data_IF_213099734477
#
_entry.id   IF_213099734477
#
_cell.length_a   1.000
_cell.length_b   1.000
_cell.length_c   1.000
_cell.angle_alpha   90.00
_cell.angle_beta   90.00
_cell.angle_gamma   90.00
#
_symmetry.space_group_name_H-M   'P 1'
#
loop_
_entity.id
_entity.type
_entity.pdbx_description
1 polymer ?
#
# COMPACT_ATOMS: atom_id res chain seq x y z
N UNK A 1 -10.82 6.67 -16.77
CA UNK A 1 -9.61 6.28 -15.71
C UNK A 1 -9.57 4.68 -16.35
N UNK A 2 -7.91 4.66 -15.60
CA UNK A 2 -6.75 3.68 -16.10
C UNK A 2 -7.12 2.65 -15.02
N UNK A 3 -7.30 1.62 -16.27
CA UNK A 3 -7.14 -0.07 -14.85
C UNK A 3 -6.82 -0.76 -16.61
N UNK A 4 -6.33 -1.98 -16.03
CA UNK A 4 -5.85 -3.37 -16.83
C UNK A 4 -7.28 -4.40 -16.78
N UNK A 5 -7.21 -5.01 -18.16
CA UNK A 5 -8.30 -5.84 -18.29
C UNK A 5 -7.66 -7.25 -17.57
N UNK A 6 -8.01 -7.48 -16.65
CA UNK A 6 -7.68 -8.77 -15.98
C UNK A 6 -8.12 -10.07 -16.26
N UNK A 7 -6.62 -10.54 -16.08
CA UNK A 7 -6.31 -12.09 -16.90
C UNK A 7 -6.51 -11.62 -18.32
N UNK A 8 -6.48 -10.76 -19.25
CA UNK A 8 -7.09 -10.15 -20.53
C UNK A 8 -8.53 -10.91 -21.29
N UNK A 9 -8.82 -10.66 -22.13
CA UNK A 9 -9.85 -10.88 -23.05
C UNK A 9 -9.77 -12.03 -24.00
N UNK A 10 -8.92 -12.57 -24.62
CA UNK A 10 -8.67 -13.49 -26.03
C UNK A 10 -9.01 -14.49 -25.75
N UNK A 11 -8.76 -14.97 -26.66
CA UNK A 11 -8.61 -16.84 -26.46
C UNK A 11 -7.43 -17.44 -27.19
N UNK A 12 -6.51 -16.34 -27.22
CA UNK A 12 -5.21 -16.61 -27.52
C UNK A 12 -4.71 -16.36 -26.10
N UNK A 13 -4.00 -17.28 -25.08
CA UNK A 13 -3.29 -17.64 -24.45
C UNK A 13 -2.21 -18.57 -24.01
N UNK A 14 -1.50 -18.67 -23.30
CA UNK A 14 -0.82 -19.82 -23.27
C UNK A 14 -1.05 -20.33 -21.93
N UNK A 15 -1.92 -21.95 -22.08
CA UNK A 15 -2.50 -22.68 -20.81
C UNK A 15 -1.82 -23.03 -19.38
N UNK A 16 -0.16 -23.05 -19.91
CA UNK A 16 0.20 -23.50 -18.81
C UNK A 16 0.45 -22.21 -17.78
N UNK A 17 1.14 -20.91 -18.48
CA UNK A 17 1.57 -20.10 -17.53
C UNK A 17 0.27 -19.27 -17.04
N UNK A 18 -0.46 -18.99 -17.89
CA UNK A 18 -2.41 -17.91 -17.79
C UNK A 18 -2.17 -17.96 -15.82
N UNK A 19 -2.41 -19.58 -15.14
CA UNK A 19 -3.14 -18.70 -13.90
C UNK A 19 -2.16 -18.09 -12.98
N UNK A 20 -0.93 -18.36 -13.66
CA UNK A 20 0.38 -17.85 -12.68
C UNK A 20 0.24 -16.50 -12.83
N UNK A 21 -0.09 -15.50 -14.21
CA UNK A 21 0.39 -14.65 -14.92
C UNK A 21 -1.44 -13.64 -14.45
N UNK A 22 -2.17 -14.76 -14.02
CA UNK A 22 -3.79 -14.02 -14.07
C UNK A 22 -3.83 -13.47 -12.68
N UNK A 23 -2.75 -14.44 -11.77
CA UNK A 23 -3.00 -13.95 -10.13
C UNK A 23 -1.86 -12.54 -9.94
N UNK A 24 -1.02 -12.39 -10.80
CA UNK A 24 -0.21 -11.06 -10.69
C UNK A 24 -1.03 -10.43 -11.65
N UNK A 25 -1.70 -10.21 -12.48
CA UNK A 25 -3.01 -9.10 -13.18
C UNK A 25 -3.76 -8.86 -11.92
N UNK A 26 -3.93 -9.91 -11.03
CA UNK A 26 -5.00 -9.42 -10.12
C UNK A 26 -4.70 -8.43 -9.30
N UNK A 27 -3.42 -9.02 -8.61
CA UNK A 27 -2.56 -8.14 -7.77
C UNK A 27 -1.96 -6.65 -8.29
N UNK A 28 -1.64 -6.74 -9.80
CA UNK A 28 -1.55 -5.20 -10.53
C UNK A 28 -2.47 -4.46 -10.62
N UNK A 29 -4.05 -5.08 -10.92
CA UNK A 29 -5.15 -4.41 -11.44
C UNK A 29 -5.49 -3.76 -9.50
N UNK A 30 -5.36 -4.43 -8.68
CA UNK A 30 -5.97 -4.12 -7.36
C UNK A 30 -5.12 -2.94 -6.79
N UNK A 31 -4.51 -2.53 -7.18
CA UNK A 31 -3.83 -1.32 -7.10
C UNK A 31 -4.00 0.00 -8.12
N UNK A 32 -5.07 -0.53 -9.18
CA UNK A 32 -5.21 0.20 -9.86
C UNK A 32 -6.37 1.03 -9.48
N UNK A 33 -6.85 2.57 -10.22
CA UNK A 33 -8.12 3.20 -9.66
C UNK A 33 -9.41 2.47 -10.29
N UNK A 34 -9.82 1.50 -11.25
CA UNK A 34 -10.71 1.01 -12.08
C UNK A 34 -10.18 -0.59 -11.84
N UNK A 35 -11.21 -1.58 -11.18
CA UNK A 35 -10.82 -3.24 -11.30
C UNK A 35 -11.97 -3.55 -12.05
N UNK A 36 -11.79 -4.22 -13.08
CA UNK A 36 -12.66 -5.39 -13.82
C UNK A 36 -12.23 -6.69 -13.96
N UNK A 37 -13.21 -7.77 -13.53
CA UNK A 37 -12.33 -8.62 -14.38
C UNK A 37 -13.87 -8.60 -15.81
N UNK A 38 -13.21 -8.97 -16.93
CA UNK A 38 -13.96 -9.31 -18.15
C UNK A 38 -13.01 -10.41 -18.93
N UNK A 39 -14.16 -11.38 -18.51
CA UNK A 39 -13.51 -12.35 -19.26
C UNK A 39 -14.35 -13.04 -20.27
N UNK A 40 -14.72 -13.64 -21.55
CA UNK A 40 -15.03 -14.79 -22.25
C UNK A 40 -15.34 -16.16 -21.70
N UNK A 41 -14.21 -17.05 -23.06
CA UNK A 41 -13.94 -18.49 -22.62
C UNK A 41 -12.56 -18.30 -22.48
N UNK A 42 -11.70 -19.31 -21.97
CA UNK A 42 -12.05 -19.28 -20.28
C UNK A 42 -12.65 -18.12 -19.69
N UNK A 43 -13.62 -18.55 -18.47
CA UNK A 43 -13.86 -17.49 -17.22
C UNK A 43 -12.76 -17.92 -16.33
N UNK A 44 -12.40 -16.09 -16.03
CA UNK A 44 -11.51 -15.91 -15.46
C UNK A 44 -12.00 -15.23 -13.84
N UNK A 45 -12.80 -15.37 -13.34
CA UNK A 45 -13.59 -14.59 -12.41
C UNK A 45 -13.00 -15.55 -11.45
N UNK A 46 -13.13 -15.11 -10.01
CA UNK A 46 -12.26 -15.65 -8.56
C UNK A 46 -12.34 -17.09 -8.15
N UNK A 47 -13.61 -17.77 -8.40
CA UNK A 47 -14.37 -18.66 -8.87
C UNK A 47 -14.16 -20.29 -10.44
N UNK A 48 -13.64 -19.35 -10.86
CA UNK A 48 -13.36 -20.02 -12.18
C UNK A 48 -11.68 -20.33 -12.39
N UNK A 49 -10.94 -20.29 -11.33
CA UNK A 49 -9.31 -20.43 -10.94
C UNK A 49 -9.09 -22.29 -10.96
N UNK A 50 -8.45 -22.45 -11.17
CA UNK A 50 -8.07 -23.69 -11.37
C UNK A 50 -7.59 -24.63 -9.93
N UNK A 51 -7.39 -23.24 -8.89
CA UNK A 51 -6.91 -24.48 -7.66
C UNK A 51 -7.17 -23.38 -6.21
N UNK A 52 -7.29 -23.91 -5.29
CA UNK A 52 -7.81 -23.27 -4.31
C UNK A 52 -6.58 -22.29 -3.85
N UNK A 53 -5.09 -22.52 -4.25
CA UNK A 53 -4.60 -21.56 -3.69
C UNK A 53 -4.54 -20.22 -4.61
N UNK A 54 -4.88 -20.25 -6.19
CA UNK A 54 -5.11 -19.19 -6.44
C UNK A 54 -6.18 -18.72 -6.71
N UNK A 55 -7.57 -19.19 -6.43
CA UNK A 55 -8.99 -18.24 -5.51
C UNK A 55 -8.37 -17.78 -4.44
N UNK A 56 -7.68 -18.15 -3.65
CA UNK A 56 -7.14 -17.59 -1.84
C UNK A 56 -6.35 -16.48 -2.15
N UNK A 57 -5.82 -16.47 -3.30
CA UNK A 57 -5.00 -15.53 -3.20
C UNK A 57 -5.51 -14.38 -3.80
N UNK A 58 -5.96 -14.56 -4.60
CA UNK A 58 -7.24 -13.79 -5.69
C UNK A 58 -8.35 -13.08 -4.58
N UNK A 59 -8.89 -13.69 -3.80
CA UNK A 59 -9.70 -13.30 -2.75
C UNK A 59 -9.35 -12.25 -1.79
N UNK A 60 -8.03 -13.09 -1.09
CA UNK A 60 -6.94 -12.14 -0.77
C UNK A 60 -6.61 -10.74 -1.06
N UNK A 61 -6.67 -10.77 -2.08
CA UNK A 61 -6.32 -9.28 -3.08
C UNK A 61 -7.30 -8.32 -3.06
N UNK A 62 -8.50 -9.38 -3.72
CA UNK A 62 -9.43 -7.88 -3.69
C UNK A 62 -9.85 -7.42 -1.97
N UNK A 63 -9.81 -8.90 -1.03
CA UNK A 63 -10.31 -7.98 0.34
C UNK A 63 -9.35 -6.68 0.88
N UNK A 64 -8.04 -6.74 -0.29
CA UNK A 64 -6.79 -5.61 0.28
C UNK A 64 -7.21 -4.84 -0.32
N UNK A 65 -7.55 -5.10 -2.10
CA UNK A 65 -7.77 -3.64 -2.81
C UNK A 65 -8.85 -2.97 -1.81
N UNK A 66 -10.12 -3.91 -1.11
CA UNK A 66 -11.14 -2.91 -0.16
C UNK A 66 -10.60 -2.21 0.55
N UNK A 67 -9.40 -2.63 1.42
CA UNK A 67 -9.13 -1.83 2.34
C UNK A 67 -8.31 -0.35 1.85
N UNK A 68 -8.08 -0.72 0.67
CA UNK A 68 -7.75 0.72 -0.32
C UNK A 68 -8.40 1.53 -0.42
N UNK A 69 -10.04 1.07 -0.58
CA UNK A 69 -10.44 2.66 -1.22
C UNK A 69 -10.67 3.70 -0.45
N UNK A 70 -11.06 3.95 0.56
CA UNK A 70 -10.58 5.33 1.39
C UNK A 70 -9.44 5.92 1.06
N UNK A 71 -8.75 5.10 0.93
CA UNK A 71 -6.83 5.62 0.85
C UNK A 71 -7.23 6.46 -0.21
N UNK A 72 -7.43 6.09 -1.73
CA UNK A 72 -7.42 5.97 -2.97
C UNK A 72 -8.32 7.06 -3.14
N UNK A 73 -9.39 7.41 -2.35
CA UNK A 73 -10.59 8.25 -2.77
C UNK A 73 -10.03 9.29 -1.60
N UNK A 74 -9.42 9.29 -0.74
CA UNK A 74 -8.47 10.46 0.07
C UNK A 74 -7.49 11.41 -0.66
N UNK A 75 -7.04 10.97 -2.16
CA UNK A 75 -6.08 11.33 -2.88
C UNK A 75 -7.04 11.95 -4.14
N UNK A 76 -8.22 11.15 -4.71
CA UNK A 76 -8.88 11.47 -5.26
C UNK A 76 -9.50 13.02 -4.90
N UNK A 77 -9.82 13.26 -3.48
CA UNK A 77 -10.69 14.39 -3.60
C UNK A 77 -9.24 15.38 -3.63
N UNK A 78 -8.51 15.19 -2.92
CA UNK A 78 -7.75 16.21 -3.46
C UNK A 78 -7.35 16.76 -4.62
N UNK A 79 -8.19 16.37 -5.90
CA UNK A 79 -7.59 16.42 -7.04
C UNK A 79 -6.26 16.26 -7.67
N UNK A 80 -5.65 15.22 -6.63
CA UNK A 80 -4.43 15.02 -7.29
C UNK A 80 -4.78 13.67 -8.53
N UNK A 81 -3.71 13.40 -8.73
CA UNK A 81 -3.91 11.73 -9.52
C UNK A 81 -3.49 10.62 -8.78
N UNK A 82 -4.05 9.93 -8.76
CA UNK A 82 -4.12 8.87 -7.88
C UNK A 82 -2.63 7.66 -8.17
N UNK A 83 -2.87 7.55 -9.48
CA UNK A 83 -1.53 6.69 -10.14
C UNK A 83 -0.86 7.17 -10.68
N UNK A 84 0.18 7.56 -10.30
CA UNK A 84 1.58 8.61 -10.69
C UNK A 84 2.56 7.23 -11.25
N UNK A 85 3.10 7.90 -12.61
CA UNK A 85 3.92 7.14 -13.49
C UNK A 85 5.40 7.92 -12.57
N UNK A 86 6.17 6.82 -12.56
CA UNK A 86 7.12 7.54 -11.68
C UNK A 86 8.08 8.92 -12.22
N UNK A 87 8.16 9.13 -13.12
CA UNK A 87 8.48 9.97 -13.89
C UNK A 87 8.03 10.89 -14.09
N UNK A 88 6.36 11.05 -13.61
CA UNK A 88 5.93 12.55 -12.46
C UNK A 88 6.32 13.31 -11.78
N UNK A 89 6.56 12.46 -10.03
CA UNK A 89 7.17 13.09 -9.05
C UNK A 89 9.11 12.84 -9.35
N UNK A 90 9.39 12.46 -9.79
CA UNK A 90 10.61 11.82 -10.34
C UNK A 90 11.35 12.16 -11.83
N UNK A 91 10.92 13.19 -12.52
CA UNK A 91 11.45 13.36 -13.59
C UNK A 91 12.97 13.33 -13.81
N UNK A 92 13.44 13.99 -12.90
CA UNK A 92 14.65 14.45 -13.14
C UNK A 92 16.04 13.00 -13.27
N UNK A 93 15.49 11.61 -13.02
CA UNK A 93 16.00 10.43 -13.35
C UNK A 93 15.42 9.89 -14.50
N UNK A 94 16.38 9.90 -15.80
CA UNK A 94 15.66 9.47 -16.60
C UNK A 94 15.37 7.79 -16.97
N UNK A 95 15.93 6.88 -16.01
CA UNK A 95 15.90 5.31 -15.49
C UNK A 95 14.20 5.34 -15.11
N UNK A 96 13.51 6.59 -14.99
CA UNK A 96 12.27 6.47 -14.26
C UNK A 96 10.89 6.36 -15.63
N UNK A 97 11.67 7.15 -16.74
CA UNK A 97 10.47 6.73 -17.93
C UNK A 97 10.38 5.69 -18.28
N UNK A 98 11.33 4.66 -18.12
CA UNK A 98 10.96 3.19 -18.45
C UNK A 98 10.23 2.28 -17.75
N UNK A 99 9.73 2.75 -16.52
CA UNK A 99 9.15 1.93 -15.24
C UNK A 99 7.64 1.90 -15.68
N UNK A 100 7.47 0.68 -16.14
CA UNK A 100 6.02 0.19 -16.92
C UNK A 100 5.06 -0.27 -15.26
N UNK A 101 6.04 -1.34 -15.30
CA UNK A 101 5.16 -2.24 -14.14
C UNK A 101 5.87 -1.85 -12.42
N UNK A 102 6.08 -0.18 -12.31
CA UNK A 102 6.30 0.38 -11.31
C UNK A 102 5.34 1.78 -11.53
N UNK A 103 4.83 2.18 -10.39
CA UNK A 103 4.22 3.79 -10.00
C UNK A 103 4.08 4.01 -8.59
N UNK A 104 3.53 5.30 -8.49
CA UNK A 104 3.25 5.84 -7.15
C UNK A 104 1.84 6.00 -6.85
N UNK A 105 1.04 5.22 -5.43
CA UNK A 105 -0.70 5.97 -5.34
C UNK A 105 -0.01 7.05 -4.27
N UNK A 106 -0.58 8.21 -4.93
CA UNK A 106 -0.32 9.68 -4.44
C UNK A 106 0.94 9.50 -4.64
N UNK A 107 1.34 10.31 -2.89
CA UNK A 107 2.79 10.55 -2.84
C UNK A 107 4.08 9.88 -2.12
N UNK A 108 3.09 9.03 -1.12
CA UNK A 108 3.97 8.15 0.09
C UNK A 108 4.08 6.95 -0.70
N UNK A 109 2.95 6.19 -1.46
CA UNK A 109 3.26 4.66 -1.83
C UNK A 109 3.98 4.35 -3.04
N UNK A 110 4.33 3.36 -2.90
CA UNK A 110 5.01 2.94 -4.47
C UNK A 110 4.80 1.68 -4.57
N UNK A 111 4.15 1.12 -5.86
CA UNK A 111 3.68 -0.21 -6.04
C UNK A 111 4.36 -0.93 -7.18
N UNK A 112 5.16 -2.23 -7.48
CA UNK A 112 5.94 -2.68 -8.10
C UNK A 112 5.61 -4.11 -8.73
N UNK A 113 4.87 -4.55 -9.77
CA UNK A 113 4.47 -5.37 -9.80
C UNK A 113 5.31 -6.51 -10.91
N UNK A 114 5.48 -7.80 -11.43
CA UNK A 114 6.45 -8.63 -11.65
C UNK A 114 5.15 -8.91 -12.78
N UNK A 115 5.06 -8.47 -14.27
CA UNK A 115 3.97 -8.54 -15.06
C UNK A 115 4.35 -9.79 -16.05
N UNK A 116 5.57 -10.50 -15.47
CA UNK A 116 5.72 -11.84 -16.09
C UNK A 116 6.10 -13.37 -15.46
N UNK A 117 6.00 -14.19 -15.78
CA UNK A 117 5.93 -15.39 -15.34
C UNK A 117 6.98 -15.80 -15.25
N UNK A 118 7.26 -16.86 -13.31
CA UNK A 118 8.52 -17.29 -13.40
C UNK A 118 9.25 -16.38 -12.39
N UNK A 119 9.42 -15.46 -12.48
CA UNK A 119 9.99 -14.42 -11.55
C UNK A 119 9.89 -14.63 -10.33
N UNK A 120 11.36 -14.85 -9.88
CA UNK A 120 11.62 -14.90 -7.94
C UNK A 120 12.58 -13.56 -7.38
N UNK A 121 12.53 -13.28 -8.14
CA UNK A 121 13.40 -11.74 -8.00
C UNK A 121 12.75 -10.18 -8.91
N UNK A 122 12.54 -9.25 -7.87
CA UNK A 122 11.95 -8.06 -8.63
C UNK A 122 13.37 -6.61 -8.31
N UNK A 123 13.42 -6.23 -9.54
CA UNK A 123 14.35 -4.91 -9.25
C UNK A 123 13.49 -3.60 -9.40
N UNK A 124 13.42 -3.33 -8.02
CA UNK A 124 12.50 -1.73 -7.68
C UNK A 124 12.98 -0.24 -7.52
N UNK A 125 12.68 0.68 -8.24
CA UNK A 125 13.57 1.94 -8.05
C UNK A 125 12.43 2.45 -6.67
N UNK A 126 13.42 2.88 -6.14
CA UNK A 126 12.94 3.24 -4.89
C UNK A 126 13.87 4.77 -4.47
N UNK A 127 13.36 5.64 -4.87
CA UNK A 127 13.67 7.61 -5.33
C UNK A 127 14.04 8.35 -4.33
N UNK A 128 15.37 8.90 -4.31
CA UNK A 128 15.80 9.38 -3.25
C UNK A 128 15.64 10.46 -2.08
N UNK A 129 14.36 10.73 -2.39
CA UNK A 129 13.22 11.73 -1.83
C UNK A 129 13.07 11.85 -0.44
N UNK A 130 13.33 10.24 -0.40
CA UNK A 130 12.92 9.82 1.00
C UNK A 130 14.66 8.80 1.64
N UNK A 131 14.74 9.20 1.93
CA UNK A 131 15.89 8.24 2.35
C UNK A 131 15.83 6.73 3.09
N UNK A 132 14.77 6.50 3.31
CA UNK A 132 13.69 4.67 3.57
C UNK A 132 12.90 4.84 3.52
N UNK A 133 12.78 3.85 2.73
CA UNK A 133 11.11 3.12 2.48
C UNK A 133 10.95 2.26 3.24
N UNK A 134 9.74 1.84 3.23
CA UNK A 134 9.29 0.63 4.33
C UNK A 134 8.42 -0.13 3.70
N UNK A 135 8.91 -1.53 3.69
CA UNK A 135 7.82 -2.49 2.45
C UNK A 135 6.30 -2.67 3.27
N UNK A 136 5.46 -2.73 2.63
CA UNK A 136 3.94 -2.06 3.06
C UNK A 136 3.43 -2.83 4.33
N UNK A 137 3.62 -4.34 4.05
CA UNK A 137 3.10 -5.39 4.93
C UNK A 137 3.37 -5.87 5.88
N UNK A 138 4.88 -6.49 5.98
CA UNK A 138 5.65 -6.50 6.87
C UNK A 138 6.59 -5.90 7.16
N UNK A 139 7.18 -4.65 6.22
CA UNK A 139 7.93 -3.75 7.46
C UNK A 139 9.59 -3.73 6.87
N UNK A 140 10.10 -4.11 6.15
CA UNK A 140 11.37 -4.71 5.56
C UNK A 140 11.68 -3.64 5.18
N UNK A 141 12.78 -2.59 6.03
CA UNK A 141 13.74 -1.83 5.45
C UNK A 141 14.59 -1.83 4.00
N UNK A 142 13.98 -0.84 3.44
CA UNK A 142 15.10 -0.40 2.17
C UNK A 142 15.84 1.40 2.18
N UNK A 143 16.63 1.19 2.31
CA UNK A 143 17.81 2.08 1.54
C UNK A 143 18.23 2.74 0.16
N UNK A 144 17.51 2.90 -1.10
CA UNK A 144 17.92 3.66 -2.06
C UNK A 144 19.46 4.08 -2.16
N UNK A 145 20.63 3.30 -2.73
CA UNK A 145 21.73 4.25 -3.12
C UNK A 145 22.08 4.23 -4.19
N UNK A 146 22.76 5.86 -4.33
CA UNK A 146 22.84 6.57 -5.28
C UNK A 146 23.90 5.31 -6.15
N UNK A 147 24.68 4.54 -5.99
CA UNK A 147 26.01 3.64 -6.16
C UNK A 147 24.94 2.47 -7.05
N UNK A 148 23.86 1.90 -6.58
CA UNK A 148 22.98 1.25 -7.20
C UNK A 148 21.67 1.68 -8.03
N UNK A 149 22.23 2.90 -8.82
CA UNK A 149 21.23 3.91 -9.21
C UNK A 149 19.46 3.67 -8.44
N UNK A 150 19.73 4.01 -7.01
CA UNK A 150 18.72 3.56 -6.33
C UNK A 150 17.56 2.62 -6.85
N UNK A 151 18.27 1.79 -6.96
CA UNK A 151 17.75 0.57 -7.17
C UNK A 151 17.81 -0.14 -6.02
N UNK A 152 17.24 -1.37 -5.76
CA UNK A 152 16.61 -2.34 -4.39
C UNK A 152 16.02 -3.76 -5.13
N UNK A 153 16.94 -5.05 -4.74
CA UNK A 153 16.40 -6.24 -5.48
C UNK A 153 15.66 -6.66 -4.44
N UNK A 154 14.54 -7.24 -4.65
CA UNK A 154 13.94 -8.34 -3.59
C UNK A 154 13.82 -9.55 -3.90
N UNK A 155 13.65 -10.57 -3.26
CA UNK A 155 12.98 -11.80 -3.66
C UNK A 155 11.49 -11.37 -3.19
N UNK A 156 11.02 -12.74 -4.46
CA UNK A 156 9.15 -12.18 -4.48
C UNK A 156 8.53 -13.79 -4.40
N UNK A 157 7.71 -14.13 -4.12
CA UNK A 157 6.40 -15.55 -4.72
C UNK A 157 5.38 -14.67 -5.46
N UNK A 158 4.79 -15.35 -6.28
CA UNK A 158 3.52 -15.13 -7.11
C UNK A 158 2.36 -14.49 -6.39
N UNK A 159 2.45 -14.52 -5.41
CA UNK A 159 1.15 -13.57 -4.27
C UNK A 159 1.23 -12.72 -3.59
N UNK A 160 2.94 -12.19 -4.10
CA UNK A 160 2.96 -10.99 -3.46
C UNK A 160 2.73 -9.86 -3.72
N UNK A 161 2.20 -9.21 -3.35
CA UNK A 161 1.68 -7.54 -3.36
C UNK A 161 2.63 -6.31 -2.80
N UNK A 162 3.78 -6.13 -3.69
CA UNK A 162 5.06 -5.84 -3.54
C UNK A 162 4.25 -4.24 -3.45
N UNK A 163 4.17 -3.34 -2.26
CA UNK A 163 4.13 -1.75 -2.55
C UNK A 163 4.65 -1.48 -0.96
N UNK A 164 5.25 -0.36 -1.22
CA UNK A 164 6.31 0.37 -0.21
C UNK A 164 6.09 1.51 -0.22
N UNK A 165 5.93 1.91 1.59
CA UNK A 165 5.25 3.21 2.30
C UNK A 165 6.95 3.85 1.81
N UNK A 166 7.20 5.39 2.32
CA UNK A 166 7.95 6.34 2.58
C UNK A 166 7.94 6.79 3.69
N UNK A 167 9.12 6.76 4.58
CA UNK A 167 9.30 7.24 5.62
C UNK A 167 8.60 8.89 5.96
N UNK A 168 8.07 9.11 6.94
CA UNK A 168 7.51 10.22 7.50
C UNK A 168 5.93 9.59 7.37
N UNK A 169 5.60 8.53 6.74
CA UNK A 169 3.93 8.82 6.17
C UNK A 169 3.14 7.78 7.15
N UNK A 170 2.15 8.11 6.76
CA UNK A 170 1.32 7.08 7.33
C UNK A 170 -0.07 6.87 6.52
N UNK A 171 -0.21 5.62 6.12
CA UNK A 171 -1.51 5.00 5.19
C UNK A 171 -2.88 4.05 5.95
N UNK A 172 -3.54 4.89 6.04
CA UNK A 172 -4.96 4.87 6.96
C UNK A 172 -5.57 3.92 5.68
N UNK A 173 -5.81 2.55 6.09
CA UNK A 173 -6.72 1.50 5.27
C UNK A 173 -8.05 1.38 5.98
N UNK A 174 -8.85 1.25 5.39
CA UNK A 174 -10.59 0.91 6.12
C UNK A 174 -11.22 -0.19 5.49
N UNK A 175 -11.83 -0.90 6.90
CA UNK A 175 -12.84 -1.77 6.74
C UNK A 175 -14.01 -1.80 7.19
N UNK A 176 -14.89 -1.03 6.37
CA UNK A 176 -16.07 0.38 7.01
C UNK A 176 -15.86 1.14 8.30
N UNK A 177 -16.18 1.05 9.18
CA UNK A 177 -15.76 1.60 10.15
C UNK A 177 -14.88 1.32 11.08
N UNK A 178 -13.90 0.56 10.81
CA UNK A 178 -12.53 0.13 11.34
C UNK A 178 -11.59 0.63 10.39
N UNK A 179 -10.55 1.74 11.19
CA UNK A 179 -9.52 2.30 10.17
C UNK A 179 -8.17 1.20 10.97
N UNK A 180 -7.29 0.88 9.97
CA UNK A 180 -6.21 0.40 9.94
C UNK A 180 -4.94 1.60 9.51
N UNK A 181 -3.88 1.28 10.45
CA UNK A 181 -2.86 2.34 10.21
C UNK A 181 -1.71 1.64 9.81
N UNK A 182 -0.71 2.03 8.85
CA UNK A 182 0.55 1.78 8.61
C UNK A 182 1.11 2.59 8.94
N UNK A 183 2.28 2.90 9.88
CA UNK A 183 2.73 3.99 9.84
C UNK A 183 4.43 3.83 9.99
N UNK A 184 5.19 4.39 9.08
CA UNK A 184 6.36 4.28 8.77
C UNK A 184 7.21 5.91 9.01
N UNK A 185 7.86 5.36 10.04
CA UNK A 185 8.34 6.89 11.03
C UNK A 185 9.53 7.50 10.17
N UNK A 186 10.31 8.52 10.55
CA UNK A 186 11.24 9.07 9.70
C UNK A 186 12.00 9.55 10.94
N UNK A 187 12.72 8.28 11.64
CA UNK A 187 13.18 8.55 12.76
C UNK A 187 14.78 9.15 12.54
N UNK A 188 15.25 9.72 11.03
CA UNK A 188 16.30 10.39 10.51
C UNK A 188 16.41 12.07 11.71
N UNK A 189 15.03 12.16 12.02
CA UNK A 189 15.03 13.30 12.75
C UNK A 189 14.71 12.92 14.05
N UNK A 190 12.87 13.39 13.87
CA UNK A 190 12.01 13.48 15.44
C UNK A 190 11.17 12.20 15.34
N UNK A 191 11.01 11.17 14.56
CA UNK A 191 10.38 9.62 14.72
C UNK A 191 9.11 10.17 14.37
N UNK A 192 8.83 11.15 13.58
CA UNK A 192 7.60 10.96 13.34
C UNK A 192 7.02 10.76 12.12
N UNK A 193 5.92 10.25 12.07
CA UNK A 193 5.04 10.54 10.37
C UNK A 193 3.61 11.05 10.66
N UNK A 194 3.17 11.74 9.20
CA UNK A 194 1.83 12.25 9.06
C UNK A 194 1.14 11.01 8.26
N UNK A 195 -0.30 11.64 8.05
CA UNK A 195 -1.22 10.98 7.10
C UNK A 195 -2.40 11.61 7.16
N UNK A 196 -3.43 11.38 6.32
CA UNK A 196 -4.48 11.80 5.79
C UNK A 196 -5.57 10.44 5.96
N UNK A 197 -7.06 10.55 6.22
CA UNK A 197 -7.95 10.23 5.64
C UNK A 197 -9.23 10.72 5.49
N UNK A 198 -9.56 10.89 3.62
CA UNK A 198 -11.20 11.72 3.50
C UNK A 198 -12.04 10.55 3.74
N UNK A 199 -13.11 11.04 5.12
CA UNK A 199 -14.14 9.86 4.65
C UNK A 199 -15.59 11.31 5.43
N UNK A 200 -16.43 10.71 5.33
CA UNK A 200 -17.37 11.63 5.84
C UNK A 200 -17.62 12.83 5.64
N UNK A 201 -17.13 12.99 3.84
CA UNK A 201 -17.07 14.67 4.09
C UNK A 201 -15.88 15.43 4.84
N UNK A 202 -15.26 14.98 5.68
CA UNK A 202 -13.97 15.15 6.40
C UNK A 202 -12.41 14.78 6.58
N UNK A 203 -11.87 15.63 6.45
CA UNK A 203 -10.36 15.45 6.65
C UNK A 203 -9.99 15.10 7.83
N UNK A 204 -9.77 13.23 8.25
CA UNK A 204 -9.05 13.20 9.19
C UNK A 204 -7.33 13.02 9.57
N UNK A 205 -7.21 13.55 10.55
CA UNK A 205 -5.37 13.82 10.08
C UNK A 205 -4.87 12.76 10.89
N UNK A 206 -3.70 11.91 10.94
CA UNK A 206 -3.15 11.31 12.25
C UNK A 206 -1.89 11.48 12.05
N UNK A 207 -1.20 11.74 13.24
CA UNK A 207 0.43 12.28 13.79
C UNK A 207 0.64 11.21 14.65
N UNK A 208 1.95 10.65 14.04
CA UNK A 208 2.37 9.30 15.23
C UNK A 208 3.81 9.80 15.42
N UNK A 209 3.90 9.37 16.45
CA UNK A 209 5.61 9.57 17.37
C UNK A 209 5.87 7.97 17.38
N UNK A 210 7.11 7.62 17.51
CA UNK A 210 7.37 5.95 18.59
C UNK A 210 6.59 5.62 18.99
N UNK A 211 5.73 6.53 19.99
CA UNK A 211 4.92 5.57 21.30
C UNK A 211 3.55 6.07 21.30
N UNK A 212 3.08 6.86 20.07
CA UNK A 212 1.80 7.46 19.94
C UNK A 212 1.18 7.77 18.68
N UNK A 213 0.04 7.74 18.52
CA UNK A 213 -0.78 8.04 17.52
C UNK A 213 -2.16 8.89 17.71
N UNK A 214 -2.13 10.62 17.42
CA UNK A 214 -2.57 11.50 17.76
C UNK A 214 -3.88 11.12 16.34
N UNK A 215 -4.85 11.19 16.70
CA UNK A 215 -6.04 11.44 15.29
C UNK A 215 -6.66 12.82 15.66
N UNK A 216 -6.96 13.81 14.75
CA UNK A 216 -7.63 14.53 14.90
C UNK A 216 -8.56 14.97 13.55
N UNK A 217 -9.62 16.19 13.63
CA UNK A 217 -10.60 16.85 12.92
C UNK A 217 -11.48 15.15 13.00
N UNK A 218 -11.76 14.95 13.95
CA UNK A 218 -13.02 13.78 13.99
C UNK A 218 -14.49 14.37 13.74
N UNK A 219 -15.14 13.81 13.02
CA UNK A 219 -16.62 14.34 13.16
C UNK A 219 -17.53 13.98 13.88
N UNK A 220 -18.52 14.76 14.60
CA UNK A 220 -19.45 14.30 15.34
C UNK A 220 -20.15 13.38 15.52
N UNK A 221 -20.76 12.87 14.12
CA UNK A 221 -21.01 11.43 13.89
C UNK A 221 -20.03 10.58 14.08
N UNK A 222 -18.83 11.11 14.25
CA UNK A 222 -17.68 9.12 14.16
C UNK A 222 -18.38 8.40 14.43
N UNK A 223 -18.02 7.21 14.06
CA UNK A 223 -18.63 5.89 14.42
C UNK A 223 -17.30 4.73 14.17
N UNK A 224 -16.06 5.29 14.14
CA UNK A 224 -15.02 4.45 13.51
C UNK A 224 -14.14 4.15 14.73
N UNK A 225 -13.49 2.62 14.83
CA UNK A 225 -12.64 1.89 15.69
C UNK A 225 -11.12 1.77 15.09
N UNK A 226 -10.28 1.65 15.97
CA UNK A 226 -8.68 1.66 15.26
C UNK A 226 -8.88 0.14 15.30
N UNK A 227 -8.35 -0.49 14.47
CA UNK A 227 -8.35 -2.02 13.98
C UNK A 227 -6.98 -2.32 14.87
N UNK A 228 -5.86 -2.47 13.48
CA UNK A 228 -4.51 -2.55 14.06
C UNK A 228 -3.92 -1.28 13.31
N UNK A 229 -2.62 -1.07 14.15
CA UNK A 229 -1.74 -0.09 13.48
C UNK A 229 0.24 -1.22 13.34
N UNK A 230 0.72 -1.03 12.49
CA UNK A 230 1.74 -1.38 12.23
C UNK A 230 2.39 -0.30 12.34
N UNK A 231 3.60 -0.37 12.93
CA UNK A 231 4.78 1.21 12.89
C UNK A 231 5.99 0.32 12.22
N UNK A 232 7.09 0.91 11.55
CA UNK A 232 8.49 0.87 10.87
C UNK A 232 8.86 2.15 11.32
N UNK A 233 9.98 2.07 11.92
CA UNK A 233 11.04 2.83 11.60
C UNK A 233 12.45 2.63 12.05
N UNK A 234 13.67 3.09 12.03
CA UNK A 234 15.25 2.61 11.79
C UNK A 234 15.69 4.21 12.91
N UNK A 235 16.07 3.33 13.77
CA UNK A 235 17.06 4.29 14.84
C UNK A 235 17.97 3.57 15.17
N UNK A 236 19.23 3.83 14.91
CA UNK A 236 20.40 3.07 14.90
C UNK A 236 20.59 2.08 16.40
N UNK A 237 19.72 2.55 17.40
CA UNK A 237 19.75 1.45 18.75
C UNK A 237 18.82 0.74 19.03
N UNK A 238 17.98 0.69 18.14
CA UNK A 238 16.24 -0.02 18.44
C UNK A 238 16.17 -0.55 17.24
N UNK A 239 15.85 -0.33 16.20
CA UNK A 239 15.20 -0.23 14.80
C UNK A 239 13.40 -0.84 15.26
N UNK A 240 12.70 -0.37 15.16
CA UNK A 240 11.13 -0.29 15.68
C UNK A 240 10.59 -1.12 14.34
N UNK A 241 9.88 -2.81 14.46
CA UNK A 241 9.04 -3.09 13.87
C UNK A 241 8.23 -3.62 14.71
N UNK A 242 6.82 -3.45 14.61
CA UNK A 242 5.63 -3.74 15.59
C UNK A 242 4.46 -3.68 15.24
N UNK A 243 3.41 -4.04 15.69
CA UNK A 243 1.88 -4.49 15.50
C UNK A 243 1.66 -4.26 17.07
N UNK A 244 0.31 -3.23 16.41
CA UNK A 244 -0.29 -3.09 17.69
C UNK A 244 -1.69 -3.47 17.26
N UNK A 245 -2.67 -3.80 18.15
CA UNK A 245 -4.01 -4.49 17.47
C UNK A 245 -5.14 -4.57 18.89
N UNK A 246 -5.80 -3.49 19.04
CA UNK A 246 -7.11 -2.34 19.67
C UNK A 246 -8.04 -2.58 19.32
N UNK A 247 -9.25 -2.59 19.40
CA UNK A 247 -10.52 -2.28 19.23
C UNK A 247 -10.92 -0.74 19.68
N UNK A 248 -10.02 0.18 19.92
CA UNK A 248 -10.11 1.61 20.68
C UNK A 248 -11.20 2.46 19.78
N UNK A 249 -12.13 3.10 20.29
CA UNK A 249 -13.23 4.13 20.03
C UNK A 249 -12.28 5.14 19.42
N UNK A 250 -12.08 5.71 18.23
CA UNK A 250 -11.72 6.63 17.93
C UNK A 250 -12.46 8.08 18.29
N UNK A 251 -13.84 7.96 18.14
CA UNK A 251 -14.53 9.20 18.45
C UNK A 251 -15.19 8.64 20.22
N UNK A 252 -14.47 9.82 20.97
CA UNK A 252 -14.80 10.07 22.31
C UNK A 252 -15.68 10.89 23.10
N UNK A 253 -16.69 11.27 21.54
CA UNK A 253 -18.02 11.83 21.75
C UNK A 253 -17.76 13.31 22.45
N UNK A 254 -17.19 14.21 21.51
CA UNK A 254 -17.24 15.47 21.78
C UNK A 254 -15.96 16.31 21.55
N UNK A 255 -14.62 15.23 21.34
CA UNK A 255 -13.10 16.14 21.21
C UNK A 255 -13.54 16.06 19.65
N UNK A 256 -12.55 16.82 18.96
CA UNK A 256 -11.75 17.18 17.72
C UNK A 256 -10.39 15.62 17.50
N UNK A 257 -10.37 15.56 18.30
CA UNK A 257 -8.71 14.71 18.33
C UNK A 257 -8.86 13.48 19.44
N UNK A 258 -8.22 13.01 19.33
CA UNK A 258 -7.82 11.57 20.53
C UNK A 258 -6.22 11.13 20.48
N UNK A 259 -5.71 11.05 20.95
CA UNK A 259 -4.32 10.28 21.70
C UNK A 259 -4.38 8.64 21.97
N UNK A 260 -3.81 7.73 20.95
CA UNK A 260 -3.81 6.66 21.36
C UNK A 260 -2.10 5.89 21.98
N UNK A 261 -1.96 5.59 22.87
CA UNK A 261 -0.31 5.30 23.40
C UNK A 261 0.09 3.73 23.15
N UNK A 262 0.69 3.40 22.11
CA UNK A 262 0.82 1.90 22.25
C UNK A 262 2.11 1.94 22.45
N UNK A 263 2.44 0.63 23.41
CA UNK A 263 4.01 0.09 23.54
C UNK A 263 4.48 -0.65 22.44
N UNK A 264 6.23 0.45 22.36
CA UNK A 264 6.62 -0.67 21.81
C UNK A 264 7.62 -1.27 22.20
N UNK A 265 7.29 -2.62 22.66
CA UNK A 265 7.93 -3.49 22.53
C UNK A 265 9.27 -3.69 21.67
N UNK A 266 9.99 -3.38 22.44
CA UNK A 266 11.49 -3.37 22.02
C UNK A 266 12.17 -4.65 22.11
N UNK A 267 11.75 -5.71 21.02
CA UNK A 267 12.53 -6.92 21.35
C UNK A 267 13.30 -7.31 20.30
#
# INVERSE_FOLDING_TARGET
MIGLPVCGDGNSYNKELHETLCLRWYIAAASMPYFRISSDDPYRDPNSLNTLYTTNAVTTTISRRKLFQEYFYTILSKKEPLIRPMYYDYYSNNATYSLESQYAIGTDVIVAQPLTSGKSKLQVYLPEKRKIWYELWGGAMFTPAKKDNYYVTIDIIETDWIAFVAQGSIVALTDSNKVNLYIALDCTKECTANGELYKDDVYISFTATNTTVTVNNLPNSCQYTLGYLKYYGYNTTSGYAGRYENNENLCPGGGSSTTITYITDSK
#
